data_IF_895540359677
#
_entry.id   IF_895540359677
#
_cell.length_a   1.000
_cell.length_b   1.000
_cell.length_c   1.000
_cell.angle_alpha   90.00
_cell.angle_beta   90.00
_cell.angle_gamma   90.00
#
_symmetry.space_group_name_H-M   'P 1'
#
loop_
_entity.id
_entity.type
_entity.pdbx_description
1 polymer ?
#
# COMPACT_ATOMS: atom_id res chain seq x y z
N UNK A 1 8.25 13.60 -35.40
CA UNK A 1 8.52 14.43 -34.37
C UNK A 1 7.11 14.30 -33.38
N UNK A 2 6.46 14.86 -33.32
CA UNK A 2 4.77 15.21 -32.71
C UNK A 2 4.09 13.54 -32.21
N UNK A 3 4.18 12.83 -32.96
CA UNK A 3 3.78 11.13 -32.56
C UNK A 3 4.66 10.42 -31.91
N UNK A 4 5.85 10.59 -31.90
CA UNK A 4 6.93 10.37 -31.15
C UNK A 4 6.46 10.64 -29.45
N UNK A 5 6.17 11.96 -29.24
CA UNK A 5 6.19 12.92 -28.05
C UNK A 5 4.79 12.43 -27.53
N UNK A 6 3.60 11.98 -28.25
CA UNK A 6 2.62 12.40 -27.66
C UNK A 6 2.21 10.46 -27.38
N UNK A 7 3.05 9.47 -27.87
CA UNK A 7 3.01 8.05 -27.66
C UNK A 7 3.75 8.04 -26.33
N UNK A 8 5.11 9.14 -25.58
CA UNK A 8 5.64 8.93 -24.71
C UNK A 8 4.66 10.18 -23.36
N UNK A 9 4.11 10.87 -23.74
CA UNK A 9 2.91 11.71 -23.06
C UNK A 9 1.90 10.23 -22.53
N UNK A 10 1.60 10.01 -23.55
CA UNK A 10 0.57 8.37 -23.12
C UNK A 10 1.46 7.50 -22.22
N UNK A 11 2.33 7.32 -22.54
CA UNK A 11 3.61 6.20 -21.87
C UNK A 11 3.49 6.37 -20.51
N UNK A 12 3.74 7.74 -19.97
CA UNK A 12 4.18 8.52 -18.69
C UNK A 12 2.98 8.81 -18.13
N UNK A 13 1.85 9.46 -18.64
CA UNK A 13 0.41 9.48 -18.26
C UNK A 13 0.17 7.73 -17.80
N UNK A 14 0.17 6.95 -18.58
CA UNK A 14 -0.98 5.70 -18.22
C UNK A 14 0.49 5.06 -16.92
N UNK A 15 1.86 5.22 -17.16
CA UNK A 15 2.43 4.06 -16.22
C UNK A 15 2.10 5.41 -14.40
N UNK A 16 2.14 6.62 -14.85
CA UNK A 16 2.00 6.84 -13.46
C UNK A 16 0.92 6.94 -12.93
N UNK A 17 -0.37 6.43 -13.76
CA UNK A 17 -1.55 6.40 -12.82
C UNK A 17 -1.93 5.01 -12.69
N UNK A 18 -1.19 4.34 -13.17
CA UNK A 18 -1.26 2.93 -12.72
C UNK A 18 -0.14 2.53 -11.52
N UNK A 19 0.78 3.51 -11.37
CA UNK A 19 1.83 3.51 -9.57
C UNK A 19 0.96 4.09 -9.09
N UNK A 20 0.47 5.13 -8.97
CA UNK A 20 -0.48 5.75 -7.94
C UNK A 20 -1.56 5.23 -7.79
N UNK A 21 -2.24 4.01 -8.76
CA UNK A 21 -3.68 3.62 -8.22
C UNK A 21 -3.19 2.42 -7.07
N UNK A 22 -1.66 1.67 -7.91
CA UNK A 22 -1.50 0.80 -7.13
C UNK A 22 -1.61 1.07 -5.64
N UNK A 23 -0.25 2.13 -5.53
CA UNK A 23 0.18 2.51 -4.23
C UNK A 23 -0.76 2.46 -3.42
N UNK A 24 -1.90 3.72 -3.89
CA UNK A 24 -2.84 4.57 -2.68
C UNK A 24 -3.98 2.65 -2.65
N UNK A 25 -4.27 2.15 -3.83
CA UNK A 25 -5.00 0.45 -3.61
C UNK A 25 -4.58 0.16 -2.46
N UNK A 26 -2.99 -0.15 -2.11
CA UNK A 26 -2.77 -0.71 -1.05
C UNK A 26 -3.26 -0.35 0.49
N UNK A 27 -2.66 0.84 0.24
CA UNK A 27 -2.74 1.67 1.99
C UNK A 27 -4.31 1.62 2.06
N UNK A 28 -5.18 1.78 1.36
CA UNK A 28 -6.68 2.05 1.28
C UNK A 28 -7.26 0.99 1.64
N UNK A 29 -7.17 -0.29 1.01
CA UNK A 29 -7.05 -1.54 1.25
C UNK A 29 -6.82 -2.52 2.17
N UNK A 30 -5.54 -1.86 3.17
CA UNK A 30 -4.96 -2.57 3.97
C UNK A 30 -5.91 -1.37 5.27
N UNK A 31 -6.57 -0.42 5.00
CA UNK A 31 -7.41 0.29 5.89
C UNK A 31 -6.58 0.89 7.37
N UNK A 32 -5.37 1.32 6.38
CA UNK A 32 -4.37 2.18 7.54
C UNK A 32 -4.99 3.30 7.92
N UNK A 33 -5.44 4.11 6.66
CA UNK A 33 -5.64 5.92 6.94
C UNK A 33 -7.41 5.86 7.80
N UNK A 34 -8.39 4.81 7.58
CA UNK A 34 -9.64 4.77 8.36
C UNK A 34 -9.01 4.91 10.54
N UNK A 35 -8.06 3.38 9.90
CA UNK A 35 -8.14 3.23 11.74
C UNK A 35 -7.02 4.38 12.32
N UNK A 36 -6.33 5.26 11.79
CA UNK A 36 -5.75 6.42 12.38
C UNK A 36 -7.02 7.34 12.42
N UNK A 37 -8.02 7.33 11.94
CA UNK A 37 -8.91 8.32 12.74
C UNK A 37 -10.25 7.71 13.49
N UNK A 38 -10.14 6.10 13.42
CA UNK A 38 -11.19 5.84 14.40
C UNK A 38 -10.32 5.54 15.75
N UNK A 39 -9.13 5.32 15.83
CA UNK A 39 -8.28 5.59 16.94
C UNK A 39 -8.36 6.97 17.72
N UNK A 40 -7.77 8.08 16.85
CA UNK A 40 -8.01 9.09 17.22
C UNK A 40 -9.07 10.26 17.42
N UNK A 41 -10.56 9.12 17.28
CA UNK A 41 -11.91 9.68 17.27
C UNK A 41 -12.13 10.60 16.45
N UNK A 42 -11.76 10.71 15.20
CA UNK A 42 -11.58 11.84 14.54
C UNK A 42 -12.04 11.45 13.17
N UNK A 43 -12.91 10.61 12.78
CA UNK A 43 -13.68 9.92 11.84
C UNK A 43 -14.52 11.38 10.68
N UNK A 44 -14.62 12.03 11.31
CA UNK A 44 -15.05 13.31 10.51
C UNK A 44 -14.30 14.18 9.44
N UNK A 45 -12.89 13.44 9.69
CA UNK A 45 -11.33 14.39 8.85
C UNK A 45 -10.86 13.29 8.30
N UNK A 46 -11.17 12.23 7.88
CA UNK A 46 -10.71 11.23 6.93
C UNK A 46 -10.63 12.02 6.20
N UNK A 47 -10.65 12.59 5.41
CA UNK A 47 -10.29 13.28 4.02
C UNK A 47 -8.92 14.08 4.09
N UNK A 48 -9.10 14.85 5.60
CA UNK A 48 -7.81 15.45 5.49
C UNK A 48 -6.63 14.44 5.61
N UNK A 49 -6.37 13.02 6.49
CA UNK A 49 -5.61 12.09 6.40
C UNK A 49 -5.41 11.72 4.92
N UNK A 50 -6.20 11.38 4.47
CA UNK A 50 -6.16 11.01 2.53
C UNK A 50 -5.42 12.12 2.37
N UNK A 51 -5.39 13.72 2.24
CA UNK A 51 -4.76 14.37 1.68
C UNK A 51 -3.49 14.86 2.05
N UNK A 52 -3.09 14.47 3.27
CA UNK A 52 -1.61 14.49 3.99
C UNK A 52 -1.17 13.43 3.53
N UNK A 53 -1.62 11.95 3.09
CA UNK A 53 -0.77 11.16 2.79
C UNK A 53 -0.60 11.38 1.26
N UNK A 54 -1.75 11.98 0.39
CA UNK A 54 -1.26 12.33 -1.09
C UNK A 54 0.01 13.00 -1.02
N UNK A 55 0.06 14.52 -0.31
CA UNK A 55 0.88 15.18 -0.07
C UNK A 55 1.84 14.61 -0.48
N UNK A 56 2.35 13.77 0.90
CA UNK A 56 3.70 12.94 1.45
C UNK A 56 3.88 12.00 0.33
N UNK A 57 2.96 11.27 -0.58
CA UNK A 57 3.27 10.57 -2.14
C UNK A 57 4.21 11.52 -2.94
N UNK A 58 3.34 12.83 -2.95
CA UNK A 58 3.76 13.91 -3.80
C UNK A 58 5.24 14.32 -3.96
N UNK A 59 5.52 14.75 -2.36
CA UNK A 59 7.01 15.30 -1.84
C UNK A 59 8.16 14.01 -1.90
N UNK A 60 7.53 12.97 -1.77
CA UNK A 60 8.36 11.76 -1.95
C UNK A 60 9.16 11.27 -3.33
N UNK A 61 7.72 11.60 -4.12
CA UNK A 61 8.14 11.80 -5.32
C UNK A 61 9.56 12.63 -6.04
N UNK A 62 8.60 13.51 -5.63
CA UNK A 62 9.76 15.03 -6.07
C UNK A 62 11.34 14.75 -5.67
N UNK A 63 11.20 14.42 -4.14
CA UNK A 63 12.47 14.49 -3.29
C UNK A 63 13.70 13.09 -4.01
N UNK A 64 12.83 11.86 -4.51
CA UNK A 64 13.25 10.88 -5.18
C UNK A 64 13.89 11.05 -6.61
N UNK A 65 12.73 12.01 -7.78
CA UNK A 65 13.31 11.99 -8.60
C UNK A 65 14.51 13.30 -8.79
N UNK A 66 14.38 14.30 -7.98
CA UNK A 66 15.01 15.52 -8.43
C UNK A 66 16.31 15.08 -7.85
N UNK A 67 16.65 13.71 -6.71
CA UNK A 67 17.56 13.62 -5.65
C UNK A 67 18.04 14.80 -4.86
N UNK A 68 17.32 15.31 -4.55
CA UNK A 68 17.60 16.56 -3.67
C UNK A 68 18.32 15.65 -1.86
N UNK A 69 19.39 16.59 -1.95
CA UNK A 69 20.39 16.34 -0.82
C UNK A 69 20.17 17.12 0.05
N UNK A 70 19.59 16.50 1.39
CA UNK A 70 19.14 17.69 2.45
C UNK A 70 20.66 17.49 3.43
N UNK A 71 21.00 18.10 3.70
CA UNK A 71 22.20 18.22 4.75
C UNK A 71 21.42 18.40 6.21
N UNK A 72 22.61 17.37 7.03
CA UNK A 72 21.88 16.77 8.32
C UNK A 72 21.28 15.30 8.08
N UNK A 73 22.20 14.33 7.74
CA UNK A 73 21.89 12.79 7.26
C UNK A 73 21.31 12.06 8.40
N UNK A 74 22.00 12.34 9.69
CA UNK A 74 21.72 11.70 10.55
C UNK A 74 20.21 11.83 10.94
N UNK A 75 19.86 12.87 11.65
CA UNK A 75 18.79 13.61 12.07
C UNK A 75 17.88 13.40 10.80
N UNK A 76 17.88 13.31 10.02
CA UNK A 76 16.66 13.19 8.58
C UNK A 76 16.72 11.81 8.98
N UNK A 77 17.71 10.68 8.96
CA UNK A 77 17.56 9.62 8.93
C UNK A 77 16.67 9.04 10.01
N UNK A 78 17.14 9.77 11.06
CA UNK A 78 16.82 9.06 12.74
C UNK A 78 14.97 9.15 12.44
N UNK A 79 14.53 10.61 12.06
CA UNK A 79 13.25 10.61 11.72
C UNK A 79 12.86 10.41 11.11
N UNK A 80 13.45 9.85 9.84
CA UNK A 80 12.84 9.16 8.67
C UNK A 80 12.24 7.55 9.34
N UNK A 81 13.46 6.72 9.75
CA UNK A 81 13.49 5.44 10.04
C UNK A 81 12.38 5.52 11.49
N UNK A 82 12.11 6.41 12.09
CA UNK A 82 11.12 6.50 13.12
C UNK A 82 9.87 6.65 12.18
N UNK A 83 9.65 7.16 11.66
CA UNK A 83 8.33 7.18 10.60
C UNK A 83 7.88 6.43 10.12
N UNK A 84 9.01 5.83 9.44
CA UNK A 84 8.99 4.27 8.48
C UNK A 84 8.54 3.12 9.27
N UNK A 85 9.23 3.42 10.82
CA UNK A 85 8.49 1.80 12.07
C UNK A 85 7.22 2.36 12.17
N UNK A 86 6.90 3.89 12.67
CA UNK A 86 5.52 3.98 12.89
C UNK A 86 3.93 3.30 11.67
N UNK A 87 4.82 3.62 10.97
CA UNK A 87 3.78 3.41 9.52
C UNK A 87 3.83 2.09 8.95
N UNK A 88 4.80 1.35 9.25
CA UNK A 88 4.97 -0.34 9.33
C UNK A 88 4.12 -0.75 10.42
N UNK A 89 4.50 -0.30 11.30
CA UNK A 89 3.84 -0.58 12.51
C UNK A 89 2.09 -0.52 12.51
N UNK A 90 1.48 0.42 12.19
CA UNK A 90 0.29 0.35 11.87
C UNK A 90 -0.07 -0.74 10.64
N UNK A 91 0.41 -0.72 9.34
CA UNK A 91 0.22 -1.29 8.60
C UNK A 91 -0.07 -3.23 8.90
N UNK A 92 0.79 -3.26 9.77
CA UNK A 92 1.11 -4.99 10.23
C UNK A 92 -0.20 -4.55 11.37
N UNK A 93 -0.35 -3.76 12.02
CA UNK A 93 -1.52 -4.38 13.50
C UNK A 93 -2.94 -3.81 12.16
N UNK A 94 -2.89 -3.02 11.11
CA UNK A 94 -4.14 -3.10 10.22
C UNK A 94 -4.41 -4.31 9.58
N UNK A 95 -3.43 -4.94 8.84
CA UNK A 95 -3.10 -6.31 8.61
C UNK A 95 -3.83 -7.20 9.62
N UNK A 96 -3.59 -7.68 10.94
CA UNK A 96 -3.64 -8.48 11.88
C UNK A 96 -5.31 -8.68 12.69
N UNK A 97 -5.84 -7.54 12.35
CA UNK A 97 -6.95 -6.97 13.00
C UNK A 97 -7.87 -7.50 11.70
N UNK A 98 -7.51 -7.58 10.28
CA UNK A 98 -8.66 -7.85 9.03
C UNK A 98 -8.19 -9.58 9.04
N UNK A 99 -6.97 -10.01 9.68
CA UNK A 99 -7.38 -11.65 9.64
C UNK A 99 -8.04 -12.09 10.62
N UNK A 100 -8.06 -11.14 11.63
CA UNK A 100 -8.91 -12.00 13.19
C UNK A 100 -10.12 -11.71 12.85
N UNK A 101 -10.63 -11.21 11.80
CA UNK A 101 -12.17 -10.62 11.33
C UNK A 101 -12.57 -11.75 10.50
N UNK A 102 -11.41 -12.27 9.68
CA UNK A 102 -12.04 -13.64 8.69
C UNK A 102 -12.69 -14.68 9.42
N UNK A 103 -11.98 -15.07 10.50
CA UNK A 103 -12.37 -16.84 10.66
C UNK A 103 -14.08 -16.23 11.30
N UNK A 104 -14.06 -14.91 11.92
CA UNK A 104 -15.65 -14.36 12.54
C UNK A 104 -16.37 -14.66 11.54
N UNK A 105 -15.80 -13.96 10.54
CA UNK A 105 -16.90 -14.03 9.24
C UNK A 105 -17.10 -15.21 8.82
N UNK A 106 -16.31 -16.15 8.71
CA UNK A 106 -16.83 -17.70 8.01
C UNK A 106 -17.29 -18.35 9.37
N UNK A 107 -17.60 -18.39 10.58
CA UNK A 107 -18.40 -19.02 11.48
C UNK A 107 -19.75 -18.47 11.46
N UNK A 108 -19.98 -16.99 10.81
CA UNK A 108 -21.02 -16.71 10.75
C UNK A 108 -22.04 -17.33 9.61
N UNK A 109 -21.34 -17.42 8.72
CA UNK A 109 -21.73 -17.85 7.33
C UNK A 109 -21.78 -19.36 6.86
N UNK A 110 -21.34 -19.99 8.30
CA UNK A 110 -21.24 -21.25 8.67
C UNK A 110 -20.51 -22.18 7.51
N UNK A 111 -19.66 -21.69 7.44
CA UNK A 111 -18.63 -21.94 6.21
C UNK A 111 -17.78 -22.68 6.90
N UNK A 112 -17.64 -23.87 8.14
CA UNK A 112 -16.38 -24.06 8.88
C UNK A 112 -15.82 -24.98 8.27
N UNK A 113 -16.12 -25.75 7.21
CA UNK A 113 -15.35 -26.59 6.49
C UNK A 113 -14.46 -26.26 5.50
N UNK A 114 -14.83 -25.08 4.47
CA UNK A 114 -14.70 -24.40 3.21
C UNK A 114 -13.30 -23.82 3.36
N UNK A 115 -13.33 -22.76 5.14
CA UNK A 115 -12.40 -21.80 5.27
C UNK A 115 -10.53 -22.89 4.86
N UNK A 116 -10.25 -24.23 5.22
CA UNK A 116 -9.49 -24.58 4.59
C UNK A 116 -9.02 -24.95 3.46
N UNK A 117 -10.03 -25.23 2.52
CA UNK A 117 -9.79 -25.03 1.18
C UNK A 117 -9.57 -23.94 0.76
N UNK A 118 -9.98 -22.43 1.26
CA UNK A 118 -10.07 -21.29 0.28
C UNK A 118 -8.33 -20.99 0.68
N UNK A 119 -8.00 -21.21 1.68
CA UNK A 119 -6.87 -21.20 2.42
C UNK A 119 -5.76 -21.59 1.60
N UNK A 120 -5.97 -22.88 1.70
CA UNK A 120 -4.61 -24.10 0.36
C UNK A 120 -5.19 -23.16 -0.80
N UNK A 121 -6.42 -23.05 -1.66
CA UNK A 121 -6.08 -22.62 -2.93
C UNK A 121 -5.33 -21.27 -3.11
N UNK A 122 -5.50 -20.38 -2.34
CA UNK A 122 -5.13 -18.79 -1.71
C UNK A 122 -3.56 -19.15 -2.16
N UNK A 123 -3.31 -20.38 -0.76
CA UNK A 123 -2.18 -20.07 -1.51
C UNK A 123 -0.66 -21.49 -2.09
N UNK A 124 -1.75 -21.81 -2.96
CA UNK A 124 -1.51 -22.85 -4.37
C UNK A 124 -1.08 -21.18 -5.41
N UNK A 125 -2.29 -20.68 -5.27
CA UNK A 125 -1.90 -19.58 -6.04
C UNK A 125 -0.82 -18.98 -5.89
N UNK A 126 -0.40 -18.38 -4.91
CA UNK A 126 0.93 -17.66 -4.87
C UNK A 126 2.01 -18.40 -5.05
N UNK A 127 2.08 -19.65 -4.37
CA UNK A 127 3.23 -20.75 -5.06
C UNK A 127 3.73 -20.68 -6.46
N UNK A 128 2.47 -20.94 -6.95
CA UNK A 128 2.60 -20.94 -8.44
C UNK A 128 3.14 -19.80 -9.07
N UNK A 129 2.31 -18.70 -8.79
CA UNK A 129 2.57 -17.12 -9.18
C UNK A 129 3.93 -16.59 -8.83
N UNK A 130 4.42 -17.16 -7.90
CA UNK A 130 5.99 -16.98 -7.25
C UNK A 130 6.70 -17.39 -8.26
N UNK A 131 6.48 -19.07 -8.73
CA UNK A 131 7.29 -19.81 -9.13
C UNK A 131 7.21 -19.93 -10.43
N UNK A 132 6.60 -18.91 -11.28
CA UNK A 132 6.37 -18.88 -12.51
C UNK A 132 7.13 -17.41 -12.29
N UNK A 133 7.34 -16.21 -11.69
CA UNK A 133 7.54 -15.32 -11.19
C UNK A 133 8.99 -15.38 -11.74
N UNK A 134 10.08 -16.31 -10.84
CA UNK A 134 11.04 -16.99 -10.64
C UNK A 134 11.76 -17.23 -11.69
N UNK A 135 10.92 -18.51 -13.00
CA UNK A 135 11.24 -19.04 -13.83
C UNK A 135 10.88 -17.70 -15.20
N UNK A 136 10.43 -16.96 -14.99
CA UNK A 136 9.91 -15.78 -16.15
C UNK A 136 11.35 -14.92 -15.97
N UNK A 137 11.69 -14.68 -14.77
CA UNK A 137 12.62 -13.44 -14.28
C UNK A 137 12.04 -12.35 -14.36
N UNK A 138 11.12 -12.01 -14.51
CA UNK A 138 9.79 -10.44 -13.94
C UNK A 138 10.23 -10.32 -12.72
#
# INVERSE_FOLDING_TARGET
MLAKQLMLILYGLGSGIAVSAGTFAAIAGIGVIPRFADRTHTAKYLLWYENSAILGGIIGNIIYIYHIRFPGKVITLAVFGCCSGIFVGCMVMALAEILNVIPIFTRRVKLAKGLSFIIISIALGKITGSWLQFLYGW
#
